data_IF_708689322056
#
_entry.id   IF_708689322056
#
_cell.length_a   1.000
_cell.length_b   1.000
_cell.length_c   1.000
_cell.angle_alpha   90.00
_cell.angle_beta   90.00
_cell.angle_gamma   90.00
#
_symmetry.space_group_name_H-M   'P 1'
#
loop_
_entity.id
_entity.type
_entity.pdbx_description
1 polymer ?
#
# COMPACT_ATOMS: atom_id res chain seq x y z
N UNK A 1 6.59 -38.26 -21.70
CA UNK A 1 6.42 -37.08 -21.12
C UNK A 1 6.83 -37.54 -19.69
N UNK A 2 7.83 -36.76 -18.64
CA UNK A 2 8.34 -37.46 -17.51
C UNK A 2 7.24 -36.55 -17.09
N UNK A 3 6.31 -37.52 -15.92
CA UNK A 3 5.80 -37.43 -14.72
C UNK A 3 6.94 -36.88 -13.62
N UNK A 4 5.85 -35.76 -12.81
CA UNK A 4 7.20 -35.71 -11.53
C UNK A 4 5.73 -35.48 -9.79
N UNK A 5 6.72 -35.64 -9.06
CA UNK A 5 4.87 -36.05 -7.92
C UNK A 5 4.91 -34.56 -7.63
N UNK A 6 4.02 -34.36 -6.59
CA UNK A 6 3.61 -33.58 -5.82
C UNK A 6 4.21 -33.83 -4.72
N UNK A 7 4.97 -32.51 -3.79
CA UNK A 7 6.17 -32.95 -2.46
C UNK A 7 5.08 -32.59 -1.22
N UNK A 8 3.53 -32.77 -1.54
CA UNK A 8 2.84 -32.16 -0.53
C UNK A 8 1.38 -33.83 -0.19
N UNK A 9 1.52 -34.05 -2.09
CA UNK A 9 0.26 -35.12 -1.62
C UNK A 9 0.95 -36.91 -2.46
N UNK A 10 2.48 -36.69 -2.93
CA UNK A 10 2.90 -37.54 -3.28
C UNK A 10 2.11 -38.30 -4.92
N UNK A 11 1.20 -37.18 -5.61
CA UNK A 11 0.54 -38.14 -6.82
C UNK A 11 1.54 -37.37 -7.80
N UNK A 12 1.60 -38.54 -9.06
CA UNK A 12 2.00 -37.92 -10.03
C UNK A 12 1.25 -36.94 -11.12
N UNK A 13 2.24 -35.84 -11.19
CA UNK A 13 1.31 -35.33 -12.67
C UNK A 13 1.90 -34.54 -14.27
N UNK A 14 2.03 -34.04 -14.91
CA UNK A 14 2.74 -34.00 -15.85
C UNK A 14 2.95 -32.03 -15.08
N UNK A 15 4.47 -31.98 -15.88
CA UNK A 15 5.09 -30.95 -15.40
C UNK A 15 4.27 -29.78 -14.90
N UNK A 16 3.44 -29.69 -16.33
CA UNK A 16 2.61 -28.35 -16.60
C UNK A 16 1.53 -27.65 -15.11
N UNK A 17 1.49 -28.94 -14.64
CA UNK A 17 -0.04 -28.91 -13.45
C UNK A 17 0.90 -28.79 -12.28
N UNK A 18 2.27 -28.63 -12.26
CA UNK A 18 3.22 -28.34 -11.11
C UNK A 18 3.78 -26.72 -10.92
N UNK A 19 3.47 -26.29 -10.09
CA UNK A 19 4.34 -25.19 -9.56
C UNK A 19 5.81 -25.79 -8.70
N UNK A 20 6.77 -25.17 -9.18
CA UNK A 20 7.80 -24.89 -8.13
C UNK A 20 8.10 -24.08 -7.08
N UNK A 21 8.12 -24.07 -6.09
CA UNK A 21 7.76 -23.48 -5.17
C UNK A 21 8.92 -23.77 -3.51
N UNK A 22 10.25 -23.02 -3.79
CA UNK A 22 10.98 -22.85 -2.56
C UNK A 22 11.24 -24.28 -2.60
N UNK A 23 11.80 -24.79 -3.93
CA UNK A 23 12.36 -25.74 -4.47
C UNK A 23 11.84 -27.29 -4.79
N UNK A 24 10.37 -27.13 -3.96
CA UNK A 24 9.14 -28.04 -4.18
C UNK A 24 8.62 -28.03 -5.51
N UNK A 25 7.69 -29.26 -5.94
CA UNK A 25 7.15 -29.41 -6.60
C UNK A 25 5.72 -29.62 -5.85
N UNK A 26 4.91 -28.76 -6.18
CA UNK A 26 3.43 -28.66 -5.26
C UNK A 26 2.35 -28.30 -6.77
N UNK A 27 1.10 -29.55 -6.72
CA UNK A 27 0.51 -29.29 -7.46
C UNK A 27 -0.35 -28.47 -7.11
N UNK A 28 -1.26 -27.67 -8.48
CA UNK A 28 -2.70 -26.29 -8.16
C UNK A 28 -2.93 -26.95 -7.04
N UNK A 29 -3.78 -28.04 -6.74
CA UNK A 29 -5.22 -28.21 -5.48
C UNK A 29 -4.00 -28.10 -4.42
N UNK A 30 -3.44 -28.70 -4.41
CA UNK A 30 -2.55 -28.43 -2.92
C UNK A 30 -1.95 -27.03 -2.44
N UNK A 31 -1.61 -26.29 -3.29
CA UNK A 31 -1.27 -25.00 -3.28
C UNK A 31 -2.69 -24.01 -3.26
N UNK A 32 -3.63 -24.48 -3.79
CA UNK A 32 -4.89 -23.66 -3.46
C UNK A 32 -4.96 -23.99 -2.07
N UNK A 33 -4.97 -24.81 -1.53
CA UNK A 33 -5.64 -25.19 0.06
C UNK A 33 -4.89 -24.51 0.51
N UNK A 34 -3.48 -24.70 0.57
CA UNK A 34 -2.43 -24.23 1.51
C UNK A 34 -2.41 -22.63 1.55
N UNK A 35 -2.79 -21.77 0.24
CA UNK A 35 -3.78 -20.34 0.22
C UNK A 35 -4.63 -20.16 1.09
N UNK A 36 -5.45 -21.24 1.15
CA UNK A 36 -6.61 -20.74 1.54
C UNK A 36 -6.46 -20.83 3.11
N UNK A 37 -5.91 -21.64 3.41
CA UNK A 37 -5.06 -21.92 5.33
C UNK A 37 -4.66 -20.58 5.73
N UNK A 38 -3.65 -20.29 4.74
CA UNK A 38 -3.08 -19.31 5.08
C UNK A 38 -4.17 -17.48 5.07
N UNK A 39 -4.95 -17.70 4.51
CA UNK A 39 -5.57 -16.31 4.14
C UNK A 39 -6.64 -16.65 5.45
N UNK A 40 -6.83 -17.67 5.93
CA UNK A 40 -7.95 -17.49 7.16
C UNK A 40 -6.89 -17.32 8.24
N UNK A 41 -6.09 -18.05 8.36
CA UNK A 41 -4.93 -18.04 9.64
C UNK A 41 -5.02 -16.17 9.74
N UNK A 42 -4.34 -15.21 8.72
CA UNK A 42 -4.56 -14.22 8.46
C UNK A 42 -5.73 -13.33 9.15
N UNK A 43 -7.08 -13.85 8.33
CA UNK A 43 -8.30 -13.16 9.41
C UNK A 43 -8.22 -13.17 10.49
N UNK A 44 -7.92 -13.94 10.80
CA UNK A 44 -8.25 -14.10 12.51
C UNK A 44 -6.87 -13.88 13.22
N UNK A 45 -5.49 -13.58 12.90
CA UNK A 45 -4.52 -12.50 13.20
C UNK A 45 -5.45 -10.98 13.22
N UNK A 46 -5.89 -10.73 12.18
CA UNK A 46 -5.89 -9.44 12.00
C UNK A 46 -7.30 -8.56 13.20
N UNK A 47 -8.16 -9.84 13.27
CA UNK A 47 -9.36 -10.11 14.01
C UNK A 47 -9.14 -10.08 15.53
N UNK A 48 -8.03 -10.76 15.73
CA UNK A 48 -7.44 -10.41 17.80
C UNK A 48 -6.48 -9.20 17.96
N UNK A 49 -6.45 -8.42 16.72
CA UNK A 49 -5.25 -7.17 16.80
C UNK A 49 -6.65 -5.95 17.58
N UNK A 50 -6.27 -5.86 18.25
CA UNK A 50 -7.34 -5.11 19.49
C UNK A 50 -7.10 -3.81 18.92
N UNK A 51 -5.47 -3.01 18.03
CA UNK A 51 -5.63 -1.84 17.80
C UNK A 51 -6.41 -1.72 16.98
N UNK A 52 -6.69 -2.74 15.73
CA UNK A 52 -7.39 -2.31 14.20
C UNK A 52 -8.99 -2.36 14.96
N UNK A 53 -9.50 -2.72 15.56
CA UNK A 53 -10.74 -2.71 16.56
C UNK A 53 -10.74 -0.89 16.83
N UNK A 54 -10.11 -0.53 17.65
CA UNK A 54 -9.71 0.64 17.77
C UNK A 54 -10.10 1.60 16.96
N UNK A 55 -9.09 1.06 15.98
CA UNK A 55 -9.02 2.59 14.66
C UNK A 55 -10.67 2.68 13.94
N UNK A 56 -10.84 0.96 13.51
CA UNK A 56 -12.68 1.07 13.25
C UNK A 56 -13.50 1.91 13.91
N UNK A 57 -13.48 1.56 14.96
CA UNK A 57 -14.49 2.07 16.42
C UNK A 57 -13.97 4.18 15.66
N UNK A 58 -13.10 4.78 15.35
CA UNK A 58 -12.53 5.60 15.59
C UNK A 58 -12.64 6.32 13.82
N UNK A 59 -12.84 5.57 13.14
CA UNK A 59 -13.41 6.20 11.85
C UNK A 59 -14.88 6.22 11.71
N UNK A 60 -15.60 5.03 12.44
CA UNK A 60 -17.44 4.90 12.59
C UNK A 60 -17.83 6.29 13.47
N UNK A 61 -17.08 6.54 14.30
CA UNK A 61 -17.89 7.67 14.97
C UNK A 61 -17.06 9.31 14.26
N UNK A 62 -16.14 9.62 13.59
CA UNK A 62 -15.30 10.24 12.41
C UNK A 62 -16.37 9.93 11.11
N UNK A 63 -16.94 9.65 10.92
CA UNK A 63 -17.82 9.16 9.64
C UNK A 63 -19.66 9.97 10.45
N UNK A 64 -19.70 9.25 11.76
CA UNK A 64 -21.06 10.00 12.18
C UNK A 64 -21.11 11.68 12.51
N UNK A 65 -19.78 12.07 12.83
CA UNK A 65 -19.54 13.37 13.28
C UNK A 65 -20.11 14.38 11.97
N UNK A 66 -18.71 13.54 10.40
CA UNK A 66 -18.98 14.30 9.35
C UNK A 66 -20.66 14.19 8.80
N UNK A 67 -21.47 13.21 9.05
CA UNK A 67 -22.77 12.92 8.88
C UNK A 67 -23.81 14.40 9.35
N UNK A 68 -23.37 14.49 10.75
CA UNK A 68 -24.30 15.68 11.57
C UNK A 68 -23.68 16.81 10.88
N UNK A 69 -22.65 16.93 10.60
CA UNK A 69 -22.13 18.52 10.12
C UNK A 69 -22.93 18.50 8.56
N UNK A 70 -22.65 17.42 7.89
CA UNK A 70 -23.36 17.84 6.60
C UNK A 70 -25.39 18.10 6.82
N UNK A 71 -25.76 17.58 7.55
CA UNK A 71 -26.86 17.48 7.81
C UNK A 71 -27.30 18.99 8.48
N UNK A 72 -26.45 19.86 9.35
CA UNK A 72 -26.45 20.71 10.00
C UNK A 72 -25.91 21.94 9.00
N UNK A 73 -25.47 21.90 8.31
CA UNK A 73 -25.23 22.95 7.15
C UNK A 73 -26.23 22.73 5.81
N UNK A 74 -26.93 21.70 6.10
CA UNK A 74 -28.18 22.09 5.25
C UNK A 74 -28.88 22.32 5.74
N UNK A 75 -29.42 21.92 6.75
CA UNK A 75 -30.21 23.56 7.66
C UNK A 75 -29.89 25.33 7.54
N UNK A 76 -29.11 25.16 7.61
CA UNK A 76 -27.94 26.47 7.57
C UNK A 76 -28.16 27.12 6.12
N UNK A 77 -28.65 26.22 4.77
CA UNK A 77 -28.49 26.86 3.54
C UNK A 77 -30.07 26.36 2.93
N UNK A 78 -31.26 26.78 3.20
CA UNK A 78 -32.20 27.51 2.62
C UNK A 78 -31.70 28.90 1.97
N UNK A 79 -30.76 29.03 1.67
CA UNK A 79 -30.32 29.91 0.45
C UNK A 79 -29.76 28.77 -0.40
N UNK A 80 -30.08 29.24 -1.94
CA UNK A 80 -30.13 28.53 -2.78
C UNK A 80 -29.06 29.68 -3.63
N UNK A 81 -27.59 29.02 -3.26
CA UNK A 81 -26.69 28.73 -4.10
C UNK A 81 -26.83 28.08 -5.32
N UNK A 82 -27.10 28.73 -6.23
CA UNK A 82 -27.09 28.87 -8.01
C UNK A 82 -25.79 28.19 -7.77
N UNK A 83 -24.97 27.28 -7.35
CA UNK A 83 -23.77 27.09 -8.02
C UNK A 83 -23.53 26.60 -9.55
N UNK A 84 -23.64 27.46 -10.00
CA UNK A 84 -23.24 27.04 -11.96
C UNK A 84 -21.88 26.19 -12.22
N UNK A 85 -22.51 25.05 -12.41
CA UNK A 85 -21.64 23.95 -12.83
C UNK A 85 -21.03 24.30 -14.23
N UNK A 86 -19.76 25.37 -13.98
CA UNK A 86 -18.72 24.97 -14.93
C UNK A 86 -17.99 24.49 -15.38
N UNK A 87 -19.05 23.34 -16.22
CA UNK A 87 -18.58 22.57 -16.89
C UNK A 87 -17.04 22.25 -17.37
N UNK A 88 -16.29 22.21 -16.77
CA UNK A 88 -14.64 22.18 -17.02
C UNK A 88 -14.28 21.44 -18.22
N UNK A 89 -14.04 22.04 -19.41
CA UNK A 89 -13.78 21.39 -20.72
C UNK A 89 -13.23 20.29 -20.15
N UNK A 90 -13.09 18.76 -20.80
CA UNK A 90 -12.78 17.64 -20.97
C UNK A 90 -11.56 17.66 -21.70
N UNK A 91 -10.62 17.99 -21.45
CA UNK A 91 -9.17 17.82 -21.90
C UNK A 91 -9.09 16.50 -22.41
N UNK A 92 -9.39 15.91 -23.50
CA UNK A 92 -9.18 14.93 -24.08
C UNK A 92 -8.07 14.44 -24.86
N UNK A 93 -7.02 14.51 -24.43
CA UNK A 93 -5.49 14.33 -24.76
C UNK A 93 -5.06 13.67 -23.80
N UNK A 94 -5.13 12.33 -24.05
CA UNK A 94 -4.72 11.19 -23.12
C UNK A 94 -3.81 10.40 -23.82
N UNK A 95 -2.61 10.86 -24.37
CA UNK A 95 -1.58 10.39 -24.49
C UNK A 95 -1.23 9.02 -23.66
N UNK A 96 -1.51 8.08 -24.07
CA UNK A 96 -0.97 6.80 -23.72
C UNK A 96 0.39 7.06 -23.95
N UNK A 97 1.57 7.78 -22.99
CA UNK A 97 2.54 7.40 -23.09
C UNK A 97 2.46 6.51 -21.45
N UNK A 98 3.22 5.38 -22.12
CA UNK A 98 3.19 4.08 -20.79
C UNK A 98 4.90 4.57 -20.47
N UNK A 99 4.81 5.74 -19.72
CA UNK A 99 5.73 6.08 -18.87
C UNK A 99 6.15 4.22 -17.63
N UNK A 100 6.65 3.35 -18.13
CA UNK A 100 6.98 2.09 -17.22
C UNK A 100 7.70 2.74 -16.10
N UNK A 101 7.10 3.87 -15.10
CA UNK A 101 7.87 4.81 -13.78
C UNK A 101 8.04 3.72 -12.90
N UNK A 102 8.60 3.28 -12.29
CA UNK A 102 8.56 2.61 -11.28
C UNK A 102 7.76 2.97 -10.61
N UNK A 103 7.40 1.87 -10.02
CA UNK A 103 6.37 2.54 -8.46
C UNK A 103 6.99 2.82 -7.35
N UNK A 104 8.02 3.32 -7.59
CA UNK A 104 9.24 3.48 -6.60
C UNK A 104 8.38 5.10 -5.36
N UNK A 105 7.85 4.78 -4.53
CA UNK A 105 7.19 5.42 -3.30
C UNK A 105 7.42 4.73 -2.05
N UNK A 106 7.18 5.93 -1.16
CA UNK A 106 7.04 6.12 0.25
C UNK A 106 5.69 5.51 0.45
N UNK A 107 5.14 4.07 0.99
CA UNK A 107 4.02 3.86 0.78
C UNK A 107 3.59 4.39 2.05
N UNK A 108 1.82 4.55 2.15
CA UNK A 108 1.28 5.14 3.75
C UNK A 108 1.90 4.37 5.10
N UNK A 109 1.81 3.06 5.04
CA UNK A 109 2.26 2.74 5.92
C UNK A 109 3.94 2.77 6.28
N UNK A 110 4.83 2.90 5.96
CA UNK A 110 5.92 3.29 6.18
C UNK A 110 5.75 4.76 6.59
N UNK A 111 4.91 5.82 6.20
CA UNK A 111 4.44 6.89 6.79
C UNK A 111 4.12 7.02 8.58
N UNK A 112 3.41 5.80 8.67
CA UNK A 112 2.91 5.70 9.71
C UNK A 112 4.10 5.20 10.96
N UNK A 113 4.67 4.17 10.23
CA UNK A 113 5.83 3.46 11.01
C UNK A 113 6.56 4.75 11.48
N UNK A 114 7.42 5.59 10.35
CA UNK A 114 8.35 6.63 10.54
C UNK A 114 7.43 7.85 11.59
N UNK A 115 6.18 8.04 11.79
CA UNK A 115 5.56 9.33 12.10
C UNK A 115 5.92 8.62 13.76
N UNK A 116 5.16 7.31 14.03
CA UNK A 116 5.26 6.80 15.54
C UNK A 116 6.41 6.75 16.09
N UNK A 117 7.63 6.52 15.40
CA UNK A 117 8.91 6.33 15.73
C UNK A 117 9.54 7.98 16.37
N UNK A 118 9.22 9.00 15.18
CA UNK A 118 9.69 10.39 15.56
C UNK A 118 8.79 10.90 17.08
N UNK A 119 7.47 10.37 16.82
CA UNK A 119 6.76 10.93 18.08
C UNK A 119 7.89 10.01 19.46
N UNK A 120 7.66 8.88 19.32
CA UNK A 120 8.39 8.20 20.47
C UNK A 120 9.80 8.71 20.42
N UNK A 121 10.63 9.22 19.78
CA UNK A 121 11.39 10.35 20.46
C UNK A 121 11.20 11.85 20.89
N UNK A 122 10.13 12.19 21.00
CA UNK A 122 9.72 12.97 21.50
C UNK A 122 9.33 14.31 20.64
N UNK A 123 9.28 14.10 19.46
CA UNK A 123 9.29 15.03 18.29
C UNK A 123 7.76 15.53 18.19
N UNK A 124 7.41 16.70 18.35
CA UNK A 124 5.88 17.39 17.94
C UNK A 124 5.27 16.69 17.07
N UNK A 125 3.96 16.84 17.32
CA UNK A 125 3.48 16.72 15.66
C UNK A 125 3.68 16.95 14.57
N UNK A 126 3.23 18.56 14.52
CA UNK A 126 4.27 19.55 13.62
C UNK A 126 5.73 19.48 13.12
N UNK A 127 6.88 19.33 14.09
CA UNK A 127 7.94 18.86 13.26
C UNK A 127 7.88 17.15 12.84
N UNK A 128 7.27 16.47 13.45
CA UNK A 128 7.23 14.93 13.28
C UNK A 128 6.34 14.83 11.67
N UNK A 129 5.31 15.52 11.44
CA UNK A 129 4.91 15.66 10.18
C UNK A 129 5.67 16.36 9.35
N UNK A 130 6.65 17.90 9.38
CA UNK A 130 7.30 18.78 8.18
C UNK A 130 9.04 17.96 8.35
N UNK A 131 9.30 16.46 9.38
CA UNK A 131 10.52 15.71 8.79
C UNK A 131 9.92 14.84 7.79
N UNK A 132 8.57 14.07 8.40
CA UNK A 132 8.03 13.28 6.74
C UNK A 132 8.07 13.83 5.94
N UNK A 133 7.65 14.81 5.35
CA UNK A 133 7.83 16.14 3.97
C UNK A 133 8.94 15.80 3.94
N UNK A 134 10.07 16.04 4.29
CA UNK A 134 11.43 16.32 3.78
C UNK A 134 11.87 15.25 3.74
N UNK A 135 11.49 14.02 4.26
CA UNK A 135 11.74 12.75 3.67
C UNK A 135 11.07 12.56 2.52
N UNK A 136 9.97 12.78 2.56
CA UNK A 136 9.13 12.25 1.32
C UNK A 136 9.62 13.32 -0.48
N UNK A 137 10.22 14.23 -0.07
CA UNK A 137 10.19 14.92 -1.20
C UNK A 137 12.03 14.40 -1.47
N UNK A 138 12.76 14.38 -0.48
CA UNK A 138 14.10 13.38 -0.92
C UNK A 138 14.08 12.30 -1.28
N UNK A 139 12.91 11.47 -1.18
CA UNK A 139 12.25 9.96 -2.04
C UNK A 139 12.12 10.31 -3.41
N UNK A 140 10.96 11.63 -3.46
CA UNK A 140 10.58 11.65 -4.75
C UNK A 140 11.21 11.90 -5.68
N UNK A 141 12.59 12.72 -5.40
CA UNK A 141 13.52 13.39 -6.55
C UNK A 141 14.64 11.81 -6.60
N UNK A 142 14.95 11.30 -5.67
CA UNK A 142 15.64 9.95 -5.18
C UNK A 142 14.67 8.45 -6.59
N UNK A 143 13.75 8.63 -6.75
CA UNK A 143 12.54 7.83 -7.59
C UNK A 143 13.04 8.31 -8.84
N UNK A 144 12.72 9.97 -9.29
CA UNK A 144 13.21 10.49 -10.71
C UNK A 144 14.85 9.86 -11.04
N UNK A 145 15.55 10.31 -10.18
CA UNK A 145 16.91 9.47 -10.63
C UNK A 145 16.97 7.95 -10.63
N UNK A 146 16.12 7.48 -9.83
CA UNK A 146 15.85 5.68 -10.49
C UNK A 146 15.66 5.56 -11.47
N UNK A 147 14.78 6.10 -12.17
CA UNK A 147 13.59 5.79 -13.06
C UNK A 147 14.20 6.06 -14.82
N UNK A 148 15.55 7.07 -14.49
CA UNK A 148 16.20 7.38 -15.69
C UNK A 148 17.41 6.16 -15.42
N UNK A 149 17.87 5.59 -14.75
CA UNK A 149 18.95 4.45 -14.46
C UNK A 149 18.56 3.35 -15.46
N UNK A 150 19.27 2.32 -16.24
CA UNK A 150 18.75 1.48 -16.41
C UNK A 150 19.44 0.65 -15.34
N UNK A 151 18.31 -0.66 -14.99
CA UNK A 151 18.33 -1.55 -14.14
C UNK A 151 17.36 -2.16 -14.29
N UNK A 152 17.42 -3.21 -13.75
CA UNK A 152 16.28 -4.50 -13.11
C UNK A 152 15.56 -3.70 -12.05
N UNK A 153 14.06 -4.20 -12.03
CA UNK A 153 13.06 -3.25 -11.15
C UNK A 153 13.22 -3.58 -9.72
N UNK A 154 13.76 -4.93 -9.77
CA UNK A 154 14.23 -5.43 -8.42
C UNK A 154 15.40 -4.44 -7.85
N UNK A 155 16.45 -4.55 -8.41
CA UNK A 155 17.50 -3.87 -8.33
C UNK A 155 17.33 -1.93 -7.48
N UNK A 156 16.41 -1.74 -8.51
CA UNK A 156 16.41 -0.28 -8.32
C UNK A 156 15.21 0.02 -7.17
N UNK A 157 14.29 -1.17 -7.01
CA UNK A 157 13.51 -1.02 -5.37
C UNK A 157 14.31 -1.13 -4.35
N UNK A 158 14.96 -2.44 -4.61
CA UNK A 158 16.42 -2.03 -3.16
C UNK A 158 17.56 -1.11 -3.12
N UNK A 159 17.55 -0.14 -3.57
CA UNK A 159 18.43 1.17 -3.73
C UNK A 159 17.49 2.40 -2.78
N UNK A 160 16.21 2.12 -3.57
CA UNK A 160 15.30 2.83 -3.44
C UNK A 160 14.45 2.15 -1.41
N UNK A 161 14.92 1.30 -1.20
CA UNK A 161 14.54 0.84 0.09
C UNK A 161 15.75 1.01 0.85
N UNK A 162 16.06 1.09 0.54
CA UNK A 162 18.21 1.13 1.30
C UNK A 162 18.27 2.73 1.46
N UNK A 163 17.64 3.72 0.32
CA UNK A 163 18.07 5.58 0.74
C UNK A 163 16.96 5.98 1.75
N UNK A 164 15.76 5.20 1.51
CA UNK A 164 15.01 5.69 2.53
C UNK A 164 15.03 4.91 3.99
N UNK A 165 15.63 3.95 4.37
CA UNK A 165 16.02 3.52 6.20
C UNK A 165 17.34 4.08 6.50
N UNK A 166 18.55 4.89 4.98
CA UNK A 166 19.74 5.73 5.61
C UNK A 166 18.79 6.76 5.92
N UNK A 167 17.74 7.37 5.47
CA UNK A 167 17.03 8.57 5.92
C UNK A 167 16.42 8.08 7.54
N UNK A 168 15.84 7.36 7.65
CA UNK A 168 15.44 6.98 9.14
C UNK A 168 16.37 6.78 9.95
N UNK A 169 17.26 6.46 9.84
CA UNK A 169 17.93 5.96 10.95
C UNK A 169 19.19 7.27 11.22
N UNK A 170 19.37 8.13 10.56
CA UNK A 170 19.65 9.37 10.70
C UNK A 170 18.70 10.21 11.13
N UNK A 171 17.13 10.30 11.36
CA UNK A 171 16.20 10.55 12.23
C UNK A 171 16.46 9.94 13.54
#
# INVERSE_FOLDING_TARGET
MRLKGCSNCNKEFKQKKLKKIKGRFICVCCYKKDRLKHREFLKEESKNNKIEIKFEKSIKEKNKIKKKWEKEIKKIKDCKLIIKKTKRPRIFNYQKGKISSLGLYITRDEKKVLYFKLMNKGYSIQDANEYIKQISNKMSEFSKELNKSNGKEEDLNMRFKEEFAKLVERS
#
